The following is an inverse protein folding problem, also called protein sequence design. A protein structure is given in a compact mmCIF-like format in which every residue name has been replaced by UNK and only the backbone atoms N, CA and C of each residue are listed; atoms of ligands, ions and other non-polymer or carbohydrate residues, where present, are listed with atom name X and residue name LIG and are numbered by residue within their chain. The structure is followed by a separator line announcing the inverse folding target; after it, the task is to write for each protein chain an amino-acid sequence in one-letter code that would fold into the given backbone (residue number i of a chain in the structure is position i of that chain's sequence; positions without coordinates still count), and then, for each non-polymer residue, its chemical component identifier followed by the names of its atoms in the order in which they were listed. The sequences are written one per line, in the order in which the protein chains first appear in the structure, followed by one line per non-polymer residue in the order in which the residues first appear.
data_IF_342617754380
#
_entry.id   IF_342617754380
#
_cell.length_a   1.000
_cell.length_b   1.000
_cell.length_c   1.000
_cell.angle_alpha   90.00
_cell.angle_beta   90.00
_cell.angle_gamma   90.00
#
_symmetry.space_group_name_H-M   'P 1'
#
loop_
_entity.id
_entity.type
_entity.pdbx_description
1 polymer ?
#
# COMPACT_ATOMS: atom_id res chain seq x y z
N UNK A 1 -0.36 10.59 0.29
CA UNK A 1 -0.83 11.61 1.37
C UNK A 1 -1.76 12.86 0.44
N UNK A 2 -2.75 13.26 1.52
CA UNK A 2 -3.57 14.31 0.89
C UNK A 2 -2.98 15.51 0.09
N UNK A 3 -3.76 16.61 -0.99
CA UNK A 3 -3.17 17.66 -1.62
C UNK A 3 -3.70 18.19 -0.62
N UNK A 4 -2.36 19.99 -0.28
CA UNK A 4 -2.76 20.48 0.79
C UNK A 4 -3.82 21.67 0.40
N UNK A 5 -4.04 21.50 -0.76
CA UNK A 5 -4.58 22.43 -1.40
C UNK A 5 -6.05 22.69 -1.18
N UNK A 6 -6.54 20.89 -1.13
CA UNK A 6 -7.64 20.17 -1.22
C UNK A 6 -7.96 20.67 0.28
N UNK A 7 -7.11 20.26 1.39
CA UNK A 7 -7.24 20.15 2.79
C UNK A 7 -7.90 21.37 2.54
N UNK A 8 -6.95 22.65 2.48
CA UNK A 8 -7.83 23.92 2.38
C UNK A 8 -8.62 24.16 1.86
N UNK A 9 -9.50 23.61 0.89
CA UNK A 9 -10.37 23.89 0.38
C UNK A 9 -11.90 23.38 0.97
N UNK A 10 -11.48 21.89 1.56
CA UNK A 10 -12.44 21.55 2.21
C UNK A 10 -12.03 20.81 3.56
N UNK A 11 -12.14 22.11 4.37
CA UNK A 11 -11.40 21.72 5.83
C UNK A 11 -12.06 20.72 6.24
N UNK A 12 -13.86 21.45 6.62
CA UNK A 12 -14.69 20.68 7.66
C UNK A 12 -14.96 19.26 6.76
N UNK A 13 -15.14 19.16 5.81
CA UNK A 13 -15.19 17.46 5.36
C UNK A 13 -13.72 16.40 5.71
N UNK A 14 -12.70 17.17 5.49
CA UNK A 14 -11.70 16.46 5.84
C UNK A 14 -11.34 16.14 7.30
N UNK A 15 -12.39 16.96 7.92
CA UNK A 15 -11.85 16.63 9.43
C UNK A 15 -13.10 15.62 10.11
N UNK A 16 -14.39 15.64 8.88
CA UNK A 16 -15.29 14.95 9.68
C UNK A 16 -14.85 13.30 8.99
N UNK A 17 -14.47 13.23 8.08
CA UNK A 17 -13.67 12.19 7.19
C UNK A 17 -12.90 11.70 7.82
N UNK A 18 -11.58 12.29 8.26
CA UNK A 18 -10.54 12.13 9.53
C UNK A 18 -11.47 11.17 10.25
N UNK A 19 -12.17 11.40 11.25
CA UNK A 19 -13.19 11.01 12.50
C UNK A 19 -13.34 9.28 12.45
N UNK A 20 -13.60 9.19 11.04
CA UNK A 20 -13.99 8.14 10.70
C UNK A 20 -13.24 6.86 11.00
N UNK A 21 -12.01 7.28 10.77
CA UNK A 21 -10.71 6.48 11.15
C UNK A 21 -9.68 6.97 12.59
N UNK A 22 -11.10 7.44 13.36
CA UNK A 22 -10.61 7.77 14.79
C UNK A 22 -8.97 8.29 14.68
N UNK A 23 -8.83 9.41 13.90
CA UNK A 23 -7.55 9.80 13.71
C UNK A 23 -7.63 11.03 15.01
N UNK A 24 -6.60 11.01 15.77
CA UNK A 24 -6.71 11.69 17.07
C UNK A 24 -6.35 13.03 16.83
N UNK A 25 -6.66 13.70 17.59
CA UNK A 25 -6.54 15.53 17.19
C UNK A 25 -6.62 16.08 16.14
N UNK A 26 -7.67 15.51 15.14
CA UNK A 26 -7.74 15.77 13.70
C UNK A 26 -7.96 17.52 13.95
N UNK A 27 -8.66 18.17 14.55
CA UNK A 27 -8.58 19.64 14.24
C UNK A 27 -7.93 19.88 14.52
N UNK A 28 -6.65 20.03 15.47
CA UNK A 28 -5.59 20.73 15.49
C UNK A 28 -4.57 20.67 14.63
N UNK A 29 -4.08 19.05 14.40
CA UNK A 29 -3.27 19.03 13.07
C UNK A 29 -3.65 19.69 11.47
N UNK A 30 -4.95 19.73 11.53
CA UNK A 30 -5.36 20.23 10.29
C UNK A 30 -5.29 22.05 10.89
N UNK A 31 -5.47 22.33 11.95
CA UNK A 31 -4.92 23.86 12.35
C UNK A 31 -3.28 24.11 11.68
N UNK A 32 -2.91 23.43 13.15
CA UNK A 32 -1.39 23.28 12.73
C UNK A 32 -0.80 23.16 11.20
N UNK A 33 -1.46 22.07 10.48
CA UNK A 33 -0.94 22.59 8.99
C UNK A 33 -0.98 23.84 7.73
N UNK A 34 -2.06 24.38 8.05
CA UNK A 34 -3.15 24.97 7.52
C UNK A 34 -2.44 26.46 7.88
N UNK A 35 -1.95 26.70 9.47
CA UNK A 35 -1.17 27.51 10.18
C UNK A 35 0.34 27.71 9.21
N UNK A 36 1.08 26.66 8.95
CA UNK A 36 2.70 26.30 8.47
C UNK A 36 2.31 26.80 6.77
N UNK A 37 1.25 26.39 6.47
CA UNK A 37 0.86 27.04 4.74
C UNK A 37 0.78 28.26 4.94
N UNK A 38 -0.04 29.02 5.73
CA UNK A 38 -0.20 30.54 5.45
C UNK A 38 1.62 31.03 5.76
N UNK A 39 2.12 30.58 6.81
CA UNK A 39 3.53 31.23 7.00
C UNK A 39 4.43 30.87 6.15
N UNK A 40 4.63 29.71 5.17
CA UNK A 40 4.84 29.74 4.51
C UNK A 40 4.81 30.26 3.15
N UNK A 41 3.41 31.06 2.68
CA UNK A 41 2.95 31.76 1.35
C UNK A 41 3.47 32.68 1.86
N UNK A 42 3.52 33.40 2.84
CA UNK A 42 3.79 34.73 3.48
C UNK A 42 5.20 34.94 3.31
N UNK A 43 5.41 34.17 3.91
CA UNK A 43 7.44 33.97 3.72
C UNK A 43 7.95 34.13 2.17
N UNK A 44 7.50 33.26 1.30
CA UNK A 44 7.26 33.27 -0.09
C UNK A 44 7.13 34.62 -0.58
N UNK A 45 6.17 34.78 -0.37
CA UNK A 45 5.77 36.08 -1.03
C UNK A 45 7.20 37.27 -0.97
N UNK A 46 7.26 37.12 0.21
CA UNK A 46 7.98 38.56 0.80
C UNK A 46 9.35 38.39 0.43
N UNK A 47 9.75 36.74 0.17
CA UNK A 47 10.95 36.44 -0.55
C UNK A 47 11.16 36.77 -2.00
N UNK A 48 10.34 36.12 -3.07
CA UNK A 48 9.91 36.80 -4.18
C UNK A 48 9.40 38.34 -4.39
N UNK A 49 9.53 39.04 -3.48
CA UNK A 49 9.39 40.76 -3.17
C UNK A 49 10.86 41.23 -3.26
N UNK A 50 11.44 40.59 -2.36
CA UNK A 50 12.76 40.98 -2.19
C UNK A 50 13.81 40.44 -3.22
N UNK A 51 13.70 39.05 -3.57
CA UNK A 51 14.63 39.34 -4.84
C UNK A 51 14.10 39.97 -6.22
N UNK A 52 13.04 40.49 -6.04
CA UNK A 52 12.51 41.46 -7.54
C UNK A 52 13.48 43.04 -6.82
N UNK A 53 13.26 43.32 -6.03
CA UNK A 53 13.94 44.63 -4.91
C UNK A 53 15.19 44.43 -5.30
N UNK A 54 16.12 43.43 -4.87
CA UNK A 54 17.61 42.90 -5.06
C UNK A 54 18.14 43.36 -6.44
N UNK A 55 17.61 42.77 -7.20
CA UNK A 55 17.52 42.12 -8.57
C UNK A 55 17.68 43.69 -9.62
N UNK A 56 16.94 44.53 -8.86
CA UNK A 56 15.89 46.29 -9.46
C UNK A 56 17.70 46.64 -8.94
N UNK A 57 17.86 46.53 -7.81
CA UNK A 57 18.85 47.24 -7.08
C UNK A 57 20.65 47.19 -7.85
N UNK A 58 20.85 45.62 -8.30
CA UNK A 58 21.75 45.34 -9.17
C UNK A 58 22.03 45.79 -10.38
N UNK A 59 20.68 46.10 -11.26
CA UNK A 59 20.81 46.58 -12.67
C UNK A 59 21.07 48.36 -12.21
N UNK A 60 20.90 48.59 -11.56
CA UNK A 60 20.91 50.29 -10.94
C UNK A 60 22.17 50.50 -10.77
N UNK A 61 22.77 49.41 -9.92
CA UNK A 61 24.14 49.69 -9.78
C UNK A 61 25.29 49.26 -11.34
N UNK A 62 25.04 48.50 -12.11
CA UNK A 62 25.69 48.39 -13.39
C UNK A 62 24.99 49.31 -14.21
N UNK A 63 24.29 50.28 -14.01
CA UNK A 63 23.96 51.63 -14.78
C UNK A 63 24.89 52.64 -14.55
N UNK A 64 24.76 52.74 -13.03
CA UNK A 64 25.20 53.97 -12.14
C UNK A 64 27.17 54.06 -12.33
N UNK A 65 27.49 52.74 -12.65
CA UNK A 65 29.14 52.36 -12.59
C UNK A 65 29.34 52.47 -14.30
N UNK A 66 27.97 52.61 -15.13
CA UNK A 66 28.65 53.10 -16.89
C UNK A 66 28.70 54.36 -16.57
N UNK A 67 28.11 55.12 -15.57
CA UNK A 67 27.48 56.68 -16.18
C UNK A 67 28.95 57.36 -15.12
N UNK A 68 30.01 56.59 -14.31
CA UNK A 68 31.11 57.12 -13.74
C UNK A 68 30.93 57.70 -12.40
N UNK A 69 29.36 57.04 -11.59
CA UNK A 69 28.83 57.68 -10.49
C UNK A 69 28.69 56.79 -9.73
N UNK A 70 30.30 56.39 -9.19
CA UNK A 70 30.92 55.44 -8.25
C UNK A 70 30.23 55.33 -6.58
N UNK A 71 30.02 56.23 -6.33
CA UNK A 71 29.50 56.97 -4.65
C UNK A 71 28.59 56.68 -4.75
N UNK A 72 27.50 56.71 -5.37
CA UNK A 72 26.44 56.30 -5.24
C UNK A 72 25.52 54.91 -6.20
N UNK A 73 26.53 54.18 -6.43
CA UNK A 73 26.58 53.15 -6.66
C UNK A 73 27.17 52.31 -5.59
N UNK A 74 27.69 52.73 -4.57
CA UNK A 74 28.63 52.15 -3.44
C UNK A 74 27.73 52.40 -1.83
N UNK A 75 26.83 53.20 -2.10
CA UNK A 75 25.53 53.50 -0.77
C UNK A 75 24.56 51.94 -1.83
N UNK A 76 24.07 52.26 -2.76
CA UNK A 76 23.32 50.66 -2.91
C UNK A 76 23.89 49.76 -2.56
N UNK A 77 25.41 49.66 -2.99
CA UNK A 77 25.73 48.43 -2.38
C UNK A 77 25.77 47.75 -1.07
N UNK A 78 25.82 48.38 -0.25
CA UNK A 78 25.50 48.39 1.17
C UNK A 78 24.00 47.42 1.67
N UNK A 79 22.41 48.39 0.21
CA UNK A 79 21.60 48.12 0.42
C UNK A 79 21.53 46.49 -0.03
N UNK A 80 22.34 46.15 -0.97
CA UNK A 80 22.22 44.79 -1.74
C UNK A 80 22.95 43.67 -0.93
N UNK A 81 23.69 43.87 -0.06
CA UNK A 81 24.40 43.06 1.35
C UNK A 81 23.10 42.81 2.65
N UNK A 82 22.39 43.79 2.99
CA UNK A 82 21.25 44.13 3.70
C UNK A 82 19.70 42.50 2.69
N UNK A 83 19.99 43.15 1.57
CA UNK A 83 18.92 42.52 1.20
C UNK A 83 19.43 40.63 0.58
N UNK A 84 20.48 40.38 0.94
CA UNK A 84 21.25 39.05 0.39
C UNK A 84 20.84 38.27 1.97
N UNK A 85 21.40 39.19 3.34
CA UNK A 85 20.63 38.91 4.54
C UNK A 85 19.80 38.29 4.78
N UNK A 86 18.66 38.74 4.73
CA UNK A 86 17.20 39.04 4.56
C UNK A 86 16.71 38.13 3.28
N UNK A 87 17.34 37.46 2.53
CA UNK A 87 16.78 36.51 1.66
C UNK A 87 17.74 35.26 2.38
N UNK A 88 17.91 35.13 2.59
CA UNK A 88 19.25 33.78 3.62
C UNK A 88 18.27 33.52 4.67
N UNK A 89 17.68 34.71 5.67
CA UNK A 89 16.44 34.14 6.48
C UNK A 89 15.56 33.66 6.15
N UNK A 90 14.71 34.58 4.82
CA UNK A 90 13.84 34.11 4.22
C UNK A 90 13.43 32.62 3.91
N UNK A 91 14.50 31.82 3.20
CA UNK A 91 14.85 30.64 2.65
C UNK A 91 15.30 29.50 3.93
N UNK A 92 15.73 30.28 5.42
CA UNK A 92 16.06 29.34 6.08
C UNK A 92 14.41 29.21 6.61
N UNK A 93 13.49 30.62 7.12
CA UNK A 93 12.41 29.78 6.92
C UNK A 93 11.40 28.95 6.21
N UNK A 94 11.20 29.17 5.09
CA UNK A 94 10.91 28.83 3.70
C UNK A 94 10.78 27.34 4.67
N UNK A 95 11.97 26.60 4.05
CA UNK A 95 12.48 25.54 4.51
C UNK A 95 12.17 24.58 5.90
N UNK A 96 12.02 25.55 6.96
CA UNK A 96 11.39 25.12 8.13
C UNK A 96 10.08 24.60 8.21
N UNK A 97 9.28 26.11 7.32
CA UNK A 97 8.10 25.66 6.89
C UNK A 97 7.54 24.40 6.30
N UNK A 98 8.33 24.15 4.93
CA UNK A 98 8.28 22.90 4.57
C UNK A 98 8.18 21.77 5.10
N UNK A 99 9.28 21.92 5.51
CA UNK A 99 9.47 20.64 6.37
C UNK A 99 8.56 20.11 7.21
N UNK A 100 8.01 21.37 8.21
CA UNK A 100 7.02 21.07 9.05
C UNK A 100 5.39 20.68 8.30
N UNK A 101 5.05 21.42 7.11
CA UNK A 101 3.84 21.05 6.43
C UNK A 101 4.24 19.15 6.02
N UNK A 102 5.42 18.97 5.14
CA UNK A 102 5.95 17.67 4.82
C UNK A 102 5.83 16.94 6.04
N UNK A 103 5.96 17.05 7.04
CA UNK A 103 6.09 16.07 8.42
C UNK A 103 4.65 15.49 8.79
N UNK A 104 3.60 17.19 8.85
CA UNK A 104 2.17 16.93 9.07
C UNK A 104 1.51 16.43 7.98
N UNK A 105 2.25 16.30 6.48
CA UNK A 105 0.97 15.46 5.73
C UNK A 105 1.23 14.18 6.02
N UNK A 106 2.34 13.97 6.17
CA UNK A 106 2.74 12.16 6.24
C UNK A 106 2.14 11.92 7.57
N UNK A 107 1.78 12.44 8.62
CA UNK A 107 1.14 11.72 9.39
C UNK A 107 -0.41 11.93 9.53
N UNK A 108 -0.97 12.50 8.07
CA UNK A 108 -2.41 12.30 8.39
C UNK A 108 -2.81 11.58 7.27
N UNK A 109 -3.63 10.04 8.09
CA UNK A 109 -4.08 9.16 6.88
C UNK A 109 -5.08 9.76 5.37
N UNK A 110 -5.28 8.59 4.68
CA UNK A 110 -5.98 9.16 3.72
C UNK A 110 -8.11 9.02 4.23
N UNK A 111 -8.17 10.13 3.37
CA UNK A 111 -9.79 9.93 3.79
C UNK A 111 -10.45 8.24 3.23
N UNK A 112 -10.98 8.10 4.29
CA UNK A 112 -12.36 7.00 4.34
C UNK A 112 -13.42 7.75 3.07
N UNK A 113 -13.59 6.67 2.06
CA UNK A 113 -15.17 7.22 1.14
C UNK A 113 -16.17 7.03 1.65
N UNK A 114 -17.21 7.45 1.14
CA UNK A 114 -18.43 8.16 1.99
C UNK A 114 -19.18 6.51 2.40
N UNK A 115 -18.65 5.68 1.74
CA UNK A 115 -19.36 4.37 1.71
C UNK A 115 -18.49 3.15 3.38
N UNK A 116 -17.61 4.20 3.28
CA UNK A 116 -17.48 2.91 4.62
C UNK A 116 -17.81 3.33 5.96
N UNK A 117 -18.55 2.10 6.87
CA UNK A 117 -18.68 1.82 7.45
C UNK A 117 -18.08 2.98 8.65
N UNK A 118 -18.34 3.54 9.80
CA UNK A 118 -18.39 3.67 11.58
C UNK A 118 -18.13 2.07 12.17
N UNK A 119 -16.73 2.78 12.72
CA UNK A 119 -16.56 1.69 13.78
C UNK A 119 -14.72 1.51 14.19
N UNK A 120 -14.80 0.46 14.70
CA UNK A 120 -13.60 0.53 16.02
C UNK A 120 -12.74 -0.53 15.18
N UNK A 121 -13.39 -1.70 14.70
CA UNK A 121 -11.90 -2.90 14.88
C UNK A 121 -13.06 -3.76 13.95
N UNK A 122 -12.42 -5.03 13.53
CA UNK A 122 -12.66 -5.89 13.10
C UNK A 122 -14.30 -6.56 13.29
N UNK A 123 -14.72 -6.32 14.37
CA UNK A 123 -15.88 -7.17 14.87
C UNK A 123 -17.13 -5.73 14.02
N UNK A 124 -16.66 -4.57 13.78
CA UNK A 124 -17.77 -3.70 12.80
C UNK A 124 -17.23 -3.42 11.36
N UNK A 125 -16.78 -4.66 10.68
CA UNK A 125 -16.60 -4.90 9.56
C UNK A 125 -18.25 -5.70 9.46
N UNK A 126 -18.39 -4.75 7.44
CA UNK A 126 -19.55 -5.39 7.53
C UNK A 126 -19.92 -6.37 6.03
N UNK A 127 -20.13 -7.14 6.21
CA UNK A 127 -20.04 -9.01 5.45
C UNK A 127 -21.03 -8.47 4.06
N UNK A 128 -20.22 -7.84 3.06
CA UNK A 128 -21.09 -7.80 2.25
C UNK A 128 -21.45 -9.28 0.62
N UNK A 129 -20.44 -9.87 1.04
CA UNK A 129 -20.87 -10.97 0.08
C UNK A 129 -20.46 -12.52 1.48
N UNK A 130 -21.40 -13.49 1.35
CA UNK A 130 -20.74 -14.94 1.44
C UNK A 130 -21.37 -16.08 0.40
N UNK A 131 -20.43 -16.59 0.00
CA UNK A 131 -20.51 -18.18 -1.02
C UNK A 131 -19.57 -19.54 -0.34
N UNK A 132 -20.11 -20.07 -0.59
CA UNK A 132 -20.04 -21.58 -0.81
C UNK A 132 -20.00 -22.50 0.49
N UNK A 133 -20.21 -23.56 0.52
CA UNK A 133 -20.79 -24.31 1.56
C UNK A 133 -19.90 -24.81 2.16
N UNK A 134 -19.87 -24.73 3.90
CA UNK A 134 -19.06 -25.10 4.91
C UNK A 134 -18.99 -26.63 4.94
N UNK A 135 -17.66 -27.32 4.51
CA UNK A 135 -17.09 -28.65 4.67
C UNK A 135 -17.61 -29.30 5.60
N UNK A 136 -18.63 -30.12 5.24
CA UNK A 136 -18.75 -31.33 6.75
C UNK A 136 -18.17 -32.64 6.85
N UNK A 137 -17.45 -32.64 8.17
CA UNK A 137 -16.78 -34.37 7.94
C UNK A 137 -17.51 -35.20 9.21
N UNK A 138 -17.71 -36.55 8.87
CA UNK A 138 -17.48 -37.42 10.01
C UNK A 138 -17.07 -37.86 10.17
N UNK A 139 -16.13 -37.36 10.79
CA UNK A 139 -14.71 -37.61 11.33
C UNK A 139 -13.88 -36.49 12.03
N UNK A 140 -12.96 -36.38 12.84
CA UNK A 140 -12.48 -35.23 14.03
C UNK A 140 -11.45 -34.09 12.51
N UNK A 141 -11.96 -33.29 12.06
CA UNK A 141 -10.88 -32.82 11.22
C UNK A 141 -9.52 -32.29 11.99
N UNK A 142 -8.55 -32.40 11.58
CA UNK A 142 -7.67 -31.88 11.64
C UNK A 142 -6.91 -30.85 11.19
N UNK A 143 -6.11 -29.73 11.66
CA UNK A 143 -6.11 -28.16 11.60
C UNK A 143 -4.65 -28.41 10.63
N UNK A 144 -4.29 -27.62 9.88
CA UNK A 144 -3.23 -27.50 8.91
C UNK A 144 -1.90 -28.15 9.22
N UNK A 145 -1.20 -27.30 10.61
CA UNK A 145 -0.15 -27.89 10.90
C UNK A 145 0.14 -29.36 11.50
N UNK A 146 -1.06 -29.73 11.90
CA UNK A 146 -0.94 -31.34 12.04
C UNK A 146 -0.76 -32.21 10.46
N UNK A 147 -1.67 -31.76 9.43
CA UNK A 147 -1.63 -32.19 8.07
C UNK A 147 -0.32 -32.25 7.89
N UNK A 148 0.44 -30.81 7.73
CA UNK A 148 1.60 -30.42 7.31
C UNK A 148 2.46 -31.83 8.15
N UNK A 149 2.24 -31.85 9.24
CA UNK A 149 3.75 -33.10 9.76
C UNK A 149 3.39 -34.19 9.57
N UNK A 150 2.06 -34.73 9.38
CA UNK A 150 1.53 -36.00 8.75
C UNK A 150 1.77 -36.69 7.56
N UNK A 151 1.88 -35.38 6.41
CA UNK A 151 2.01 -36.01 5.23
C UNK A 151 3.27 -34.99 4.69
N UNK A 152 4.32 -34.38 6.23
CA UNK A 152 5.68 -34.21 5.10
C UNK A 152 5.58 -33.24 4.29
N UNK A 153 4.80 -32.37 4.25
CA UNK A 153 4.58 -31.05 3.30
C UNK A 153 5.36 -29.78 3.63
N UNK A 154 5.16 -29.18 5.09
CA UNK A 154 5.47 -28.67 5.74
C UNK A 154 6.08 -28.90 7.05
N UNK A 155 7.64 -28.12 6.81
CA UNK A 155 8.29 -28.37 8.39
C UNK A 155 8.43 -26.85 8.96
N UNK A 156 7.87 -27.18 9.98
CA UNK A 156 8.04 -25.69 10.74
C UNK A 156 9.78 -25.51 11.56
N UNK A 157 9.67 -26.84 12.29
CA UNK A 157 11.01 -27.39 13.15
C UNK A 157 12.55 -27.06 12.26
N UNK A 158 12.42 -27.30 11.14
CA UNK A 158 13.37 -27.08 9.68
C UNK A 158 13.68 -25.47 9.71
N UNK A 159 12.25 -24.85 9.64
CA UNK A 159 12.21 -23.46 9.62
C UNK A 159 13.15 -22.58 10.88
N UNK A 160 12.34 -23.13 11.88
CA UNK A 160 13.45 -22.58 13.34
C UNK A 160 14.56 -22.88 13.41
N UNK A 161 15.03 -24.01 12.83
CA UNK A 161 16.18 -24.22 13.06
C UNK A 161 17.68 -23.14 11.97
N UNK A 162 16.70 -23.22 10.91
CA UNK A 162 17.42 -22.10 9.94
C UNK A 162 17.39 -20.79 10.08
N UNK A 163 16.53 -20.14 10.22
CA UNK A 163 15.84 -18.75 10.77
C UNK A 163 14.98 -18.15 11.71
N UNK A 164 14.40 -18.79 12.42
CA UNK A 164 13.79 -18.45 13.55
C UNK A 164 11.87 -19.53 13.07
N UNK A 165 11.52 -18.75 14.26
CA UNK A 165 10.08 -19.38 14.08
C UNK A 165 8.81 -18.34 13.08
N UNK A 166 7.96 -18.77 12.03
CA UNK A 166 7.58 -17.84 11.17
C UNK A 166 8.14 -18.13 9.82
N UNK A 167 9.32 -19.16 9.45
CA UNK A 167 9.72 -19.10 8.23
C UNK A 167 9.57 -20.78 8.29
N UNK A 168 8.91 -21.14 7.32
CA UNK A 168 8.00 -22.54 7.20
C UNK A 168 8.96 -23.15 6.20
N UNK A 169 9.16 -24.32 6.12
CA UNK A 169 9.90 -24.97 5.07
C UNK A 169 8.94 -25.98 4.19
N UNK A 170 8.77 -25.63 3.03
CA UNK A 170 8.19 -26.13 2.20
C UNK A 170 8.72 -27.65 1.50
N UNK A 171 8.13 -29.01 1.58
CA UNK A 171 8.70 -29.93 1.15
C UNK A 171 7.79 -31.28 -0.04
N UNK A 172 8.51 -31.50 -0.67
CA UNK A 172 8.21 -32.32 -1.69
C UNK A 172 6.92 -32.35 -2.49
N UNK A 173 5.17 -32.78 -1.81
CA UNK A 173 3.63 -32.10 -2.54
C UNK A 173 3.97 -30.77 -2.27
N UNK A 174 3.83 -30.16 -0.91
CA UNK A 174 3.60 -29.29 -0.26
C UNK A 174 4.23 -28.10 -1.16
N UNK A 175 6.06 -28.19 -1.31
CA UNK A 175 6.65 -27.02 -2.29
C UNK A 175 6.10 -26.99 -3.38
N UNK A 176 5.52 -28.98 -3.96
CA UNK A 176 4.85 -28.91 -5.56
C UNK A 176 3.70 -27.93 -5.37
N UNK A 177 2.73 -28.13 -4.60
CA UNK A 177 1.62 -27.19 -4.57
C UNK A 177 1.75 -25.54 -3.90
N UNK A 178 2.68 -25.41 -3.53
CA UNK A 178 2.91 -24.08 -3.34
C UNK A 178 3.06 -22.80 -4.55
N UNK A 179 4.08 -23.87 -5.51
CA UNK A 179 4.54 -23.34 -7.15
C UNK A 179 3.06 -23.87 -7.63
N UNK A 180 1.96 -24.65 -7.77
CA UNK A 180 1.31 -24.57 -8.19
C UNK A 180 0.05 -23.59 -8.23
N UNK A 181 -0.08 -23.08 -6.70
CA UNK A 181 -0.81 -22.10 -6.81
C UNK A 181 -0.31 -20.65 -7.21
N UNK A 182 1.21 -20.72 -7.10
CA UNK A 182 1.87 -19.03 -7.71
C UNK A 182 1.48 -19.11 -9.37
N UNK A 183 1.58 -20.44 -10.01
CA UNK A 183 1.13 -20.34 -11.49
C UNK A 183 -0.35 -20.43 -11.60
N UNK A 184 -0.80 -20.82 -11.04
CA UNK A 184 -2.41 -20.98 -11.18
C UNK A 184 -2.94 -19.05 -11.28
N UNK A 185 -2.60 -18.45 -10.17
CA UNK A 185 -2.50 -16.95 -9.80
C UNK A 185 -2.43 -16.05 -11.03
N UNK A 186 -1.02 -16.64 -11.27
CA UNK A 186 -0.90 -15.75 -12.10
C UNK A 186 -1.28 -15.61 -13.40
N UNK A 187 -1.31 -16.83 -13.80
CA UNK A 187 -2.21 -17.45 -15.86
C UNK A 187 -3.86 -16.81 -15.15
N UNK A 188 -4.23 -16.91 -13.89
CA UNK A 188 -5.99 -16.30 -14.24
C UNK A 188 -5.62 -14.89 -14.20
N UNK A 189 -4.84 -14.13 -13.38
CA UNK A 189 -4.60 -12.49 -13.32
C UNK A 189 -4.16 -12.50 -14.92
N UNK A 190 -3.90 -13.06 -16.00
CA UNK A 190 -3.20 -12.58 -16.99
C UNK A 190 -4.47 -12.90 -18.19
N UNK A 191 -5.69 -13.86 -17.68
CA UNK A 191 -6.53 -14.35 -18.47
C UNK A 191 -7.19 -13.24 -18.51
N UNK A 192 -7.33 -12.44 -17.11
CA UNK A 192 -8.33 -11.27 -16.94
C UNK A 192 -7.87 -9.92 -17.05
N UNK A 193 -6.71 -9.97 -18.26
CA UNK A 193 -5.95 -8.71 -18.46
C UNK A 193 -4.77 -7.82 -17.89
N UNK A 194 -4.29 -8.49 -16.59
CA UNK A 194 -2.99 -8.39 -15.99
C UNK A 194 -1.77 -8.52 -16.52
N UNK A 195 -0.97 -7.85 -16.94
CA UNK A 195 0.46 -7.76 -17.07
C UNK A 195 1.42 -8.38 -15.85
N UNK A 196 1.64 -9.33 -16.15
CA UNK A 196 2.68 -10.07 -15.47
C UNK A 196 4.12 -9.13 -15.17
N UNK A 197 4.48 -9.16 -14.16
CA UNK A 197 5.85 -8.43 -14.02
C UNK A 197 6.87 -9.12 -12.93
N UNK A 198 7.92 -9.40 -13.13
CA UNK A 198 8.88 -9.65 -11.89
C UNK A 198 9.28 -8.56 -10.73
N UNK A 199 9.10 -7.92 -9.93
CA UNK A 199 9.70 -6.67 -9.58
C UNK A 199 11.46 -7.69 -8.06
N UNK A 200 11.91 -6.96 -8.12
CA UNK A 200 13.03 -6.54 -6.71
C UNK A 200 11.94 -6.87 -5.47
N UNK A 201 12.71 -7.46 -4.95
CA UNK A 201 12.46 -8.11 -3.45
C UNK A 201 13.06 -6.73 -2.45
N UNK A 202 13.78 -5.84 -3.23
CA UNK A 202 14.11 -5.07 -2.25
C UNK A 202 14.04 -4.20 -2.68
N UNK A 203 13.63 -2.63 -2.05
CA UNK A 203 13.44 -1.09 -2.58
C UNK A 203 13.89 -0.07 -1.80
N UNK A 204 14.73 1.16 -2.51
CA UNK A 204 15.30 1.99 -1.61
C UNK A 204 14.07 2.73 -0.82
N UNK A 205 14.67 3.97 0.09
CA UNK A 205 13.50 4.62 0.89
C UNK A 205 12.33 5.61 0.36
N UNK A 206 13.04 5.81 -1.35
CA UNK A 206 11.71 6.39 -1.55
C UNK A 206 10.20 5.63 -2.31
N UNK A 207 10.61 4.53 -2.55
CA UNK A 207 9.88 3.16 -3.34
C UNK A 207 8.86 3.03 -2.08
N UNK A 208 9.42 2.93 -0.43
CA UNK A 208 8.66 2.74 0.61
C UNK A 208 7.90 3.71 0.72
N UNK A 209 8.49 5.06 1.02
CA UNK A 209 7.57 6.07 1.70
C UNK A 209 6.58 6.59 0.54
N UNK A 210 6.84 6.11 -1.14
CA UNK A 210 5.49 6.72 -1.99
C UNK A 210 4.49 5.64 -2.07
N UNK A 211 4.67 4.50 -1.38
CA UNK A 211 3.40 3.58 -1.25
C UNK A 211 2.58 3.88 0.29
N UNK A 212 3.71 4.57 0.85
CA UNK A 212 3.01 4.50 2.33
C UNK A 212 3.51 3.67 4.04
N UNK A 213 4.88 2.71 2.91
CA UNK A 213 5.34 1.57 3.90
C UNK A 213 5.96 2.59 5.12
N UNK A 214 6.35 3.36 4.56
CA UNK A 214 7.20 4.39 5.66
C UNK A 214 6.00 5.73 5.83
N UNK A 215 6.54 6.96 6.85
CA UNK A 215 7.17 6.25 7.81
C UNK A 215 6.85 4.80 8.46
N UNK A 216 7.52 4.04 8.77
CA UNK A 216 7.26 2.66 9.48
C UNK A 216 6.61 3.22 11.24
N UNK A 217 5.27 3.20 10.84
CA UNK A 217 4.55 3.28 12.86
C UNK A 217 4.79 2.44 13.43
N UNK A 218 4.43 1.15 12.62
CA UNK A 218 4.13 -0.35 13.09
C UNK A 218 5.40 -1.45 13.53
N UNK A 219 6.81 -0.53 12.84
CA UNK A 219 8.10 -1.51 13.01
C UNK A 219 7.67 -2.60 12.20
N UNK A 220 7.17 -2.86 10.81
CA UNK A 220 6.57 -3.94 10.56
C UNK A 220 8.24 -4.43 9.19
N UNK A 221 8.59 -3.48 8.82
CA UNK A 221 9.68 -3.30 7.58
C UNK A 221 10.99 -4.06 7.97
N UNK A 222 11.12 -5.20 7.35
CA UNK A 222 13.21 -5.40 7.66
C UNK A 222 13.80 -4.24 6.35
N UNK A 223 14.80 -3.95 7.52
CA UNK A 223 15.99 -2.77 7.03
C UNK A 223 17.35 -3.65 6.87
N UNK A 224 17.65 -3.50 5.93
CA UNK A 224 19.05 -3.55 5.32
C UNK A 224 20.12 -2.22 5.50
N UNK A 225 20.56 -1.95 6.96
CA UNK A 225 20.82 -0.64 7.25
C UNK A 225 22.12 0.13 6.48
N UNK A 226 23.06 -0.82 5.99
CA UNK A 226 24.27 -0.48 5.23
C UNK A 226 23.95 -0.16 4.02
N UNK A 227 23.04 -0.16 3.32
CA UNK A 227 22.38 0.25 1.96
C UNK A 227 21.40 0.79 1.87
N UNK A 228 20.66 1.06 2.83
CA UNK A 228 19.54 1.91 2.88
C UNK A 228 18.01 1.19 2.03
N UNK A 229 18.37 -0.29 2.44
CA UNK A 229 16.90 -0.82 1.53
C UNK A 229 16.41 -1.63 2.32
N UNK A 230 15.36 -1.39 1.99
CA UNK A 230 14.06 -2.45 2.81
C UNK A 230 13.48 -3.47 2.04
N UNK A 231 13.28 -4.72 3.12
CA UNK A 231 12.46 -5.78 1.72
C UNK A 231 11.15 -5.59 1.84
N UNK A 232 10.89 -5.97 0.63
CA UNK A 232 9.20 -5.40 0.63
C UNK A 232 7.95 -6.15 1.31
N UNK A 233 7.48 -5.61 2.02
CA UNK A 233 6.53 -6.41 2.48
C UNK A 233 5.15 -7.45 1.84
N UNK A 234 4.99 -6.53 0.34
CA UNK A 234 4.20 -6.59 -0.57
C UNK A 234 4.48 -6.78 -1.79
N UNK A 235 4.05 -7.07 -2.86
CA UNK A 235 4.82 -6.70 -4.50
C UNK A 235 3.40 -5.04 -4.95
N UNK A 236 2.76 -4.73 -3.81
CA UNK A 236 2.21 -3.56 -4.22
C UNK A 236 3.44 -2.39 -4.12
N UNK A 237 4.81 -2.45 -3.40
CA UNK A 237 5.28 -1.30 -3.19
C UNK A 237 6.28 -1.40 -4.25
N UNK A 238 6.69 -2.29 -4.92
CA UNK A 238 8.00 -1.95 -5.83
C UNK A 238 6.94 -1.78 -7.67
N UNK A 239 5.80 -2.64 -7.80
CA UNK A 239 4.87 -2.78 -8.88
C UNK A 239 4.49 -1.00 -9.11
N UNK A 240 3.54 -0.23 -7.73
CA UNK A 240 3.30 0.59 -7.91
C UNK A 240 4.29 1.71 -8.16
N UNK A 241 5.29 1.14 -7.76
CA UNK A 241 6.53 2.35 -8.20
C UNK A 241 7.51 2.24 -9.51
N UNK A 242 6.90 1.46 -10.36
CA UNK A 242 7.06 1.34 -11.94
C UNK A 242 6.64 2.54 -12.50
N UNK A 243 5.25 3.38 -12.01
CA UNK A 243 5.08 4.89 -12.55
C UNK A 243 5.44 6.31 -11.49
N UNK A 244 6.31 5.84 -10.57
CA UNK A 244 6.80 7.28 -9.76
C UNK A 244 7.43 8.38 -10.60
N UNK A 245 7.09 9.56 -10.62
CA UNK A 245 7.58 10.25 -11.24
C UNK A 245 7.20 10.90 -12.96
N UNK A 246 5.92 9.75 -13.04
CA UNK A 246 5.13 9.78 -14.44
C UNK A 246 4.22 10.43 -14.69
N UNK A 247 3.97 10.96 -16.10
CA UNK A 247 2.62 11.20 -16.81
C UNK A 247 1.78 10.49 -17.55
N UNK A 248 0.98 9.43 -17.57
CA UNK A 248 0.51 8.84 -18.31
C UNK A 248 -0.73 9.09 -18.90
N UNK A 249 -1.06 8.61 -20.24
CA UNK A 249 -2.05 9.15 -20.70
C UNK A 249 -3.39 8.40 -20.87
N UNK A 250 -4.09 9.71 -20.82
CA UNK A 250 -6.25 8.77 -20.36
C UNK A 250 -5.88 7.45 -20.95
N UNK A 251 -6.13 7.95 -22.27
CA UNK A 251 -5.90 6.87 -23.56
C UNK A 251 -5.56 5.31 -22.98
N UNK A 252 -4.54 5.25 -22.11
CA UNK A 252 -3.68 4.20 -22.23
C UNK A 252 -3.73 3.69 -20.56
N UNK A 253 -5.08 3.95 -19.84
CA UNK A 253 -5.36 3.73 -18.91
C UNK A 253 -7.00 2.59 -18.59
N UNK A 254 -7.52 1.88 -17.81
CA UNK A 254 -6.45 1.11 -16.61
C UNK A 254 -5.44 0.52 -17.02
N UNK A 255 -4.02 0.53 -16.80
CA UNK A 255 -2.86 0.50 -16.37
C UNK A 255 -3.44 -0.99 -15.38
N UNK A 256 -3.08 -2.65 -15.96
CA UNK A 256 -3.17 -3.44 -15.01
C UNK A 256 -2.09 -4.41 -14.48
N UNK A 257 -1.68 -4.20 -13.64
CA UNK A 257 -0.27 -5.27 -13.27
C UNK A 257 -0.05 -6.59 -12.16
N UNK A 258 -0.01 -7.72 -12.84
CA UNK A 258 0.18 -8.78 -11.45
C UNK A 258 1.51 -9.32 -11.19
N UNK A 259 2.08 -9.80 -10.22
CA UNK A 259 3.38 -9.85 -9.69
C UNK A 259 3.15 -10.91 -8.15
N UNK A 260 4.17 -11.73 -8.50
CA UNK A 260 4.84 -12.93 -7.68
C UNK A 260 5.51 -12.09 -7.02
N UNK A 261 5.44 -12.47 -5.76
CA UNK A 261 6.88 -12.02 -5.23
C UNK A 261 6.79 -13.04 -3.62
N UNK A 262 7.77 -13.13 -2.91
CA UNK A 262 7.91 -13.16 -1.52
C UNK A 262 7.71 -11.75 -0.63
N UNK A 263 7.18 -11.90 0.66
CA UNK A 263 6.87 -11.18 1.31
C UNK A 263 7.24 -11.19 2.80
N UNK A 264 8.17 -9.90 3.38
CA UNK A 264 8.75 -9.80 4.62
C UNK A 264 8.26 -9.23 5.50
N UNK A 265 7.32 -9.62 6.51
CA UNK A 265 7.06 -8.71 7.47
C UNK A 265 7.48 -9.05 9.06
N UNK A 266 7.80 -8.07 9.73
CA UNK A 266 8.28 -8.37 10.92
C UNK A 266 7.32 -9.12 11.88
N UNK A 267 6.42 -8.76 12.00
CA UNK A 267 4.93 -8.94 12.61
C UNK A 267 5.10 -9.03 13.94
N UNK A 268 5.55 -7.60 14.42
CA UNK A 268 5.58 -7.18 15.15
C UNK A 268 4.16 -6.98 16.32
N UNK A 269 4.61 -7.35 17.62
CA UNK A 269 3.40 -7.59 18.79
C UNK A 269 2.42 -8.28 18.64
N UNK A 270 2.70 -9.56 17.43
CA UNK A 270 1.61 -10.90 17.05
C UNK A 270 2.15 -12.02 18.36
N UNK A 271 1.25 -13.03 18.93
CA UNK A 271 1.73 -13.46 19.68
C UNK A 271 0.27 -14.48 19.76
N UNK A 272 0.23 -15.93 20.19
CA UNK A 272 -0.45 -17.05 20.71
C UNK A 272 -0.83 -17.89 19.43
N UNK A 273 -1.96 -18.00 19.37
CA UNK A 273 -2.83 -19.15 18.64
C UNK A 273 -3.22 -18.67 17.14
N UNK A 274 -2.39 -17.07 17.10
CA UNK A 274 -3.00 -16.51 15.91
C UNK A 274 -1.57 -16.70 14.86
N UNK A 275 -0.43 -17.77 15.66
CA UNK A 275 1.04 -17.79 15.03
C UNK A 275 1.25 -18.95 14.47
N UNK A 276 0.32 -19.78 15.30
CA UNK A 276 0.52 -21.04 14.75
C UNK A 276 0.71 -21.63 13.12
N UNK A 277 1.36 -22.71 12.71
CA UNK A 277 1.47 -22.75 11.62
C UNK A 277 1.87 -22.17 10.30
N UNK A 278 0.83 -21.79 9.36
CA UNK A 278 0.41 -20.79 8.25
C UNK A 278 0.16 -19.58 8.64
N UNK A 279 -0.65 -18.95 9.57
CA UNK A 279 -1.62 -18.85 9.91
C UNK A 279 -1.05 -17.17 10.08
N UNK A 280 0.41 -17.03 10.20
CA UNK A 280 0.70 -15.92 10.34
C UNK A 280 2.63 -16.13 10.25
N UNK A 281 3.22 -15.71 9.38
CA UNK A 281 4.89 -16.04 8.88
C UNK A 281 5.12 -14.45 8.41
N UNK A 282 6.96 -14.47 8.79
CA UNK A 282 7.58 -13.17 8.62
C UNK A 282 8.11 -13.28 7.17
N UNK A 283 8.33 -14.51 6.84
CA UNK A 283 8.51 -15.09 4.93
C UNK A 283 7.36 -15.68 4.52
N UNK A 284 6.27 -15.11 3.19
CA UNK A 284 5.41 -15.35 2.79
C UNK A 284 5.44 -15.13 1.31
N UNK A 285 4.41 -16.54 0.63
CA UNK A 285 4.54 -16.01 -0.82
C UNK A 285 2.97 -15.32 -1.44
N UNK A 286 3.36 -14.16 -1.84
CA UNK A 286 1.77 -13.93 -2.62
C UNK A 286 2.09 -13.39 -4.15
N UNK A 287 0.77 -13.16 -4.35
CA UNK A 287 0.59 -12.74 -5.87
C UNK A 287 -0.31 -11.30 -5.58
N UNK A 288 0.28 -10.28 -6.55
CA UNK A 288 0.04 -8.88 -6.15
C UNK A 288 -1.13 -8.97 -7.34
N UNK A 289 -2.12 -8.02 -7.44
CA UNK A 289 -2.38 -6.60 -8.89
C UNK A 289 -3.10 -5.70 -8.23
N UNK A 290 -2.15 -4.76 -8.99
CA UNK A 290 -2.23 -3.17 -9.23
C UNK A 290 -2.48 -2.50 -10.47
N UNK A 291 -3.52 -1.62 -10.08
CA UNK A 291 -4.47 -0.80 -11.15
C UNK A 291 -4.18 0.61 -11.01
N UNK A 292 -3.71 1.08 -12.25
CA UNK A 292 -3.82 2.64 -12.46
C UNK A 292 -4.68 3.16 -12.96
N UNK A 293 -5.81 3.69 -12.77
CA UNK A 293 -7.01 4.55 -13.38
C UNK A 293 -7.07 5.70 -13.14
N UNK A 294 -8.62 6.38 -14.11
CA UNK A 294 -8.71 7.97 -13.43
C UNK A 294 -9.83 7.42 -12.34
N UNK A 295 -9.76 8.80 -11.61
CA UNK A 295 -10.69 8.70 -10.67
C UNK A 295 -12.18 8.42 -11.52
N UNK A 296 -12.75 8.75 -12.37
CA UNK A 296 -13.88 8.43 -12.86
C UNK A 296 -14.57 6.87 -13.07
N UNK A 297 -13.47 6.52 -13.06
CA UNK A 297 -13.43 5.17 -12.77
C UNK A 297 -12.66 3.89 -12.30
N UNK A 298 -12.10 4.43 -11.71
CA UNK A 298 -11.40 3.57 -10.03
C UNK A 298 -12.03 2.77 -9.43
N UNK A 299 -13.21 3.25 -9.41
CA UNK A 299 -14.83 2.40 -8.18
C UNK A 299 -14.67 1.08 -9.11
N UNK A 300 -15.18 1.89 -10.65
CA UNK A 300 -15.49 0.05 -11.56
C UNK A 300 -14.49 -0.80 -11.45
N UNK A 301 -12.92 -0.36 -11.74
CA UNK A 301 -11.70 -1.39 -11.30
C UNK A 301 -11.49 -1.98 -9.91
N UNK A 302 -12.04 -1.73 -8.98
CA UNK A 302 -12.37 -1.93 -8.07
C UNK A 302 -13.09 -3.01 -7.75
N UNK A 303 -14.14 -3.18 -8.13
CA UNK A 303 -15.51 -4.04 -8.50
C UNK A 303 -14.71 -5.14 -9.34
N UNK A 304 -13.99 -5.04 -10.75
CA UNK A 304 -13.38 -6.22 -11.44
C UNK A 304 -12.23 -6.60 -10.62
N UNK A 305 -11.61 -6.24 -9.47
CA UNK A 305 -10.50 -6.60 -9.00
C UNK A 305 -11.35 -7.54 -7.97
N UNK A 306 -12.09 -6.98 -7.34
CA UNK A 306 -12.80 -8.27 -6.53
C UNK A 306 -13.74 -9.16 -7.05
N UNK A 307 -13.81 -9.00 -8.24
CA UNK A 307 -14.37 -10.04 -9.00
C UNK A 307 -13.24 -10.93 -9.40
N UNK A 308 -12.19 -10.30 -9.62
CA UNK A 308 -11.46 -11.70 -10.25
C UNK A 308 -10.79 -11.84 -8.93
N UNK A 309 -10.91 -11.29 -7.99
CA UNK A 309 -10.42 -12.03 -6.48
C UNK A 309 -10.98 -13.46 -6.17
N UNK A 310 -12.53 -13.28 -6.04
CA UNK A 310 -13.48 -13.94 -5.64
C UNK A 310 -13.56 -15.26 -6.66
N UNK A 311 -13.31 -14.98 -8.56
CA UNK A 311 -13.19 -15.98 -9.26
C UNK A 311 -12.00 -16.89 -8.53
N UNK A 312 -11.14 -16.66 -8.28
CA UNK A 312 -9.96 -17.46 -7.65
C UNK A 312 -10.51 -17.89 -6.57
N UNK A 313 -10.95 -17.51 -5.91
CA UNK A 313 -11.49 -18.53 -4.41
C UNK A 313 -12.52 -19.71 -4.74
N UNK A 314 -13.28 -19.43 -5.78
CA UNK A 314 -14.90 -20.23 -6.81
C UNK A 314 -13.87 -20.88 -7.39
N UNK A 315 -12.55 -20.98 -8.12
CA UNK A 315 -12.17 -22.19 -8.78
C UNK A 315 -11.35 -23.09 -8.06
N UNK A 316 -11.21 -22.44 -6.33
CA UNK A 316 -10.48 -23.12 -5.64
C UNK A 316 -11.62 -24.24 -4.59
N UNK A 317 -13.04 -23.55 -5.18
CA UNK A 317 -13.67 -24.47 -4.19
C UNK A 317 -13.80 -24.11 -2.81
N UNK A 318 -12.70 -22.83 -2.56
CA UNK A 318 -13.16 -22.63 -1.20
C UNK A 318 -14.65 -21.42 -0.40
N UNK A 319 -14.79 -21.99 0.34
CA UNK A 319 -16.05 -21.37 1.21
C UNK A 319 -15.41 -19.79 1.51
N UNK A 320 -15.78 -18.86 1.20
CA UNK A 320 -15.39 -17.43 1.82
C UNK A 320 -16.47 -16.40 1.83
N UNK A 321 -16.07 -15.46 2.79
CA UNK A 321 -16.67 -14.03 3.14
C UNK A 321 -16.10 -12.83 2.09
N UNK A 322 -16.49 -11.85 2.20
CA UNK A 322 -16.38 -10.52 1.43
C UNK A 322 -16.67 -9.62 2.57
N UNK A 323 -15.42 -8.55 3.01
CA UNK A 323 -15.82 -7.84 4.30
C UNK A 323 -15.55 -6.02 3.94
N UNK A 324 -16.20 -5.18 3.56
CA UNK A 324 -16.12 -4.00 3.82
C UNK A 324 -15.84 -3.17 5.31
N UNK A 325 -14.44 -2.99 5.14
CA UNK A 325 -13.53 -2.55 6.55
C UNK A 325 -14.21 -1.39 7.04
N UNK A 326 -14.42 -1.23 8.21
CA UNK A 326 -15.00 0.14 9.08
C UNK A 326 -14.04 1.20 9.23
N UNK A 327 -13.78 2.32 9.59
CA UNK A 327 -13.06 2.94 9.37
C UNK A 327 -12.05 3.10 10.62
N UNK A 328 -11.84 2.48 11.67
CA UNK A 328 -10.94 1.70 12.60
C UNK A 328 -10.27 0.55 12.42
N UNK A 329 -10.41 -0.43 11.36
CA UNK A 329 -9.91 -1.36 10.69
C UNK A 329 -8.94 -1.20 9.29
N UNK A 330 -9.51 -0.12 8.90
CA UNK A 330 -8.97 0.12 7.18
C UNK A 330 -7.19 0.74 7.72
N UNK A 331 -6.28 0.41 6.47
CA UNK A 331 -4.62 0.73 6.79
C UNK A 331 -4.97 2.33 6.65
N UNK A 332 -3.83 2.90 7.25
CA UNK A 332 -3.62 4.23 6.88
C UNK A 332 -3.77 4.92 5.65
N UNK A 333 -3.48 4.48 4.54
CA UNK A 333 -3.31 4.87 3.40
C UNK A 333 -4.34 4.83 2.34
N UNK A 334 -5.59 3.45 2.58
CA UNK A 334 -6.43 3.09 2.11
C UNK A 334 -7.56 3.92 2.02
N UNK A 335 -8.83 4.21 1.02
CA UNK A 335 -10.21 5.18 0.63
C UNK A 335 -11.01 4.41 1.41
N UNK A 336 -10.98 2.86 0.61
CA UNK A 336 -12.02 1.85 0.82
C UNK A 336 -11.41 0.55 0.60
N UNK A 337 -11.40 -0.27 1.14
CA UNK A 337 -10.54 -1.73 1.44
C UNK A 337 -11.75 -2.92 1.66
N UNK A 338 -11.86 -3.89 1.22
CA UNK A 338 -12.57 -5.27 1.10
C UNK A 338 -11.61 -6.37 1.09
N UNK A 339 -11.80 -7.21 2.61
CA UNK A 339 -10.94 -8.09 2.76
C UNK A 339 -11.78 -9.35 2.25
N UNK A 340 -11.19 -10.50 1.89
CA UNK A 340 -11.65 -11.74 1.46
C UNK A 340 -11.48 -13.13 2.37
N UNK A 341 -12.03 -13.32 3.22
CA UNK A 341 -12.11 -14.42 4.41
C UNK A 341 -12.27 -15.87 3.65
N UNK A 342 -11.60 -17.00 4.09
CA UNK A 342 -11.92 -18.37 3.60
C UNK A 342 -12.01 -18.97 5.19
N UNK A 343 -13.18 -19.68 5.04
CA UNK A 343 -13.69 -20.49 6.01
C UNK A 343 -12.25 -21.67 6.23
N UNK A 344 -11.86 -21.71 7.16
CA UNK A 344 -11.10 -22.98 7.84
C UNK A 344 -11.92 -23.76 8.80
N UNK A 345 -11.64 -25.42 8.58
CA UNK A 345 -12.92 -26.25 8.66
C UNK A 345 -12.61 -26.67 9.89
N UNK A 346 -10.84 -27.10 10.18
CA UNK A 346 -10.76 -27.54 11.35
C UNK A 346 -10.29 -26.17 12.97
N UNK A 347 -9.92 -25.10 12.10
CA UNK A 347 -9.85 -24.02 13.42
C UNK A 347 -11.24 -23.55 13.25
N UNK A 348 -12.29 -23.94 12.79
CA UNK A 348 -13.71 -23.26 12.51
C UNK A 348 -13.87 -21.66 12.62
N UNK A 349 -12.79 -21.64 12.07
CA UNK A 349 -13.09 -19.32 11.72
C UNK A 349 -12.37 -19.26 10.06
N UNK A 350 -12.95 -17.86 10.17
CA UNK A 350 -12.81 -17.28 9.08
C UNK A 350 -11.15 -16.95 8.92
N UNK A 351 -10.24 -17.00 7.99
CA UNK A 351 -9.06 -16.43 7.50
C UNK A 351 -8.76 -15.79 6.53
N UNK A 352 -8.43 -14.36 6.53
CA UNK A 352 -8.12 -13.22 5.95
C UNK A 352 -6.96 -14.08 4.85
N UNK A 353 -7.44 -13.75 3.65
CA UNK A 353 -6.77 -14.46 2.18
C UNK A 353 -6.08 -13.39 1.09
N UNK A 354 -6.79 -12.23 1.45
CA UNK A 354 -7.05 -10.61 0.17
C UNK A 354 -7.28 -9.44 1.12
N UNK A 355 -6.69 -9.04 0.75
CA UNK A 355 -7.59 -7.22 0.85
C UNK A 355 -7.39 -6.46 -0.53
N UNK A 356 -8.34 -6.12 -0.83
CA UNK A 356 -8.42 -5.37 -2.23
C UNK A 356 -8.61 -3.67 -1.82
N UNK A 357 -8.21 -2.86 -2.28
CA UNK A 357 -7.97 -1.52 -1.99
C UNK A 357 -8.07 -0.25 -3.49
N UNK A 358 -8.63 0.69 -3.05
CA UNK A 358 -8.66 1.91 -3.50
C UNK A 358 -7.97 2.89 -2.89
N UNK A 359 -6.68 3.85 -3.08
CA UNK A 359 -6.27 4.24 -2.38
C UNK A 359 -6.58 5.80 -3.14
N UNK A 360 -7.24 5.94 -4.07
CA UNK A 360 -7.97 7.32 -4.70
C UNK A 360 -6.43 8.06 -5.45
N UNK A 361 -5.95 9.45 -4.87
CA UNK A 361 -4.94 10.50 -5.31
C UNK A 361 -4.06 10.55 -3.90
N UNK A 362 -4.04 9.50 -2.89
CA UNK A 362 -2.94 9.45 -1.92
C UNK A 362 -1.66 9.18 -2.30
N UNK A 363 -1.40 7.80 -2.73
CA UNK A 363 -0.41 7.32 -3.15
C UNK A 363 0.30 7.86 -4.29
N UNK A 364 -0.63 7.96 -5.39
CA UNK A 364 -0.50 8.70 -6.61
C UNK A 364 0.43 10.51 -6.30
N UNK A 365 -0.28 11.22 -5.50
CA UNK A 365 0.39 12.55 -5.07
C UNK A 365 1.66 12.15 -4.28
N UNK A 366 2.01 11.05 -3.53
CA UNK A 366 3.64 10.71 -2.99
C UNK A 366 4.13 10.14 -4.39
N UNK A 367 4.00 9.19 -5.07
CA UNK A 367 4.68 8.96 -6.06
C UNK A 367 4.71 10.23 -7.36
N UNK A 368 4.11 11.28 -7.29
CA UNK A 368 3.96 12.33 -8.03
C UNK A 368 3.46 11.58 -9.68
N UNK A 369 2.70 10.65 -9.35
CA UNK A 369 2.15 9.96 -11.03
C UNK A 369 0.81 10.51 -10.83
N UNK A 370 0.51 10.76 -12.48
CA UNK A 370 -0.13 11.79 -13.00
C UNK A 370 -0.78 11.50 -14.61
N UNK A 371 -2.19 12.09 -14.68
CA UNK A 371 -2.45 11.60 -16.46
C UNK A 371 -2.49 12.63 -16.82
N UNK A 372 -2.40 12.95 -18.68
CA UNK A 372 -3.25 13.88 -18.93
C UNK A 372 -4.71 13.25 -19.53
N UNK A 373 -5.59 14.16 -19.06
CA UNK A 373 -6.72 13.96 -20.18
C UNK A 373 -7.12 14.21 -21.16
N UNK A 374 -8.06 13.87 -21.62
CA UNK A 374 -8.62 14.57 -23.21
C UNK A 374 -8.37 16.05 -23.77
N UNK A 375 -8.53 16.54 -22.64
CA UNK A 375 -8.58 18.38 -22.77
C UNK A 375 -6.94 18.87 -22.82
N UNK A 376 -5.76 17.78 -22.06
CA UNK A 376 -4.28 17.97 -22.20
C UNK A 376 -3.84 18.44 -20.83
N UNK A 377 -4.96 18.84 -19.65
CA UNK A 377 -4.83 19.14 -18.19
C UNK A 377 -4.55 17.72 -17.22
N UNK A 378 -3.37 18.03 -16.49
CA UNK A 378 -2.74 17.08 -15.80
C UNK A 378 -2.89 16.80 -14.37
N UNK A 379 -3.40 15.63 -13.99
CA UNK A 379 -4.41 15.51 -12.84
C UNK A 379 -3.76 14.27 -12.60
N UNK A 380 -3.97 13.87 -11.14
CA UNK A 380 -3.53 12.65 -10.17
C UNK A 380 -4.34 11.40 -10.48
N UNK A 381 -3.36 10.44 -10.83
CA UNK A 381 -4.09 9.03 -11.05
C UNK A 381 -5.12 8.72 -9.73
N UNK A 382 -5.39 7.66 -9.69
CA UNK A 382 -5.78 6.64 -9.05
C UNK A 382 -4.93 5.53 -8.88
N UNK A 383 -4.73 4.73 -7.38
CA UNK A 383 -4.12 3.73 -7.11
C UNK A 383 -5.04 2.41 -6.51
N UNK A 384 -4.84 1.54 -7.02
CA UNK A 384 -5.45 0.35 -6.36
C UNK A 384 -4.84 -0.91 -6.25
N UNK A 385 -4.79 -1.91 -5.20
CA UNK A 385 -3.96 -2.94 -5.56
C UNK A 385 -5.07 -3.52 -4.38
N UNK A 386 -4.54 -5.58 -4.74
CA UNK A 386 -4.92 -6.50 -3.86
C UNK A 386 -4.31 -7.76 -4.02
N UNK A 387 -4.36 -8.36 -3.18
CA UNK A 387 -3.86 -9.57 -3.02
C UNK A 387 -4.59 -10.88 -3.59
N UNK A 388 -4.03 -11.44 -4.36
CA UNK A 388 -4.60 -12.75 -5.69
C UNK A 388 -3.85 -13.63 -5.77
N UNK A 389 -3.19 -13.93 -4.96
CA UNK A 389 -4.16 -14.40 -3.34
C UNK A 389 -2.35 -14.69 -2.40
N UNK A 390 -2.75 -14.31 -0.77
CA UNK A 390 -1.52 -14.66 0.25
C UNK A 390 -1.53 -15.82 0.04
N UNK A 391 -0.50 -16.80 0.06
CA UNK A 391 -0.82 -18.27 -0.59
C UNK A 391 -0.82 -18.71 1.36
N UNK A 392 -0.46 -18.59 2.25
CA UNK A 392 0.36 -19.09 3.37
C UNK A 392 -1.67 -20.16 4.19
N UNK A 393 -2.35 -18.80 3.69
CA UNK A 393 -3.77 -18.76 4.69
C UNK A 393 -5.04 -20.02 3.58
N UNK A 394 -4.21 -19.81 2.29
CA UNK A 394 -5.08 -20.48 1.52
C UNK A 394 -4.45 -22.12 1.25
N UNK A 395 -3.28 -22.13 1.25
CA UNK A 395 -2.52 -23.40 1.70
C UNK A 395 -3.11 -23.83 3.04
N UNK A 396 -3.68 -23.09 4.57
CA UNK A 396 -4.00 -23.98 5.32
C UNK A 396 -5.28 -23.90 5.13
N UNK A 397 -6.22 -23.47 4.26
CA UNK A 397 -7.70 -23.87 4.08
C UNK A 397 -7.77 -25.17 3.11
N UNK A 398 -6.76 -25.36 2.25
CA UNK A 398 -7.11 -26.25 1.37
C UNK A 398 -7.23 -27.56 1.90
N UNK A 399 -5.43 -27.66 2.36
CA UNK A 399 -5.37 -28.64 3.58
C UNK A 399 -6.50 -28.86 4.32
N UNK A 400 -7.72 -27.94 4.84
CA UNK A 400 -8.15 -28.01 6.00
C UNK A 400 -9.63 -28.75 5.64
N UNK A 401 -9.59 -28.27 4.35
CA UNK A 401 -11.43 -27.71 3.80
C UNK A 401 -11.01 -29.72 2.88
N UNK A 402 -10.45 -30.07 2.27
CA UNK A 402 -9.87 -31.12 1.56
C UNK A 402 -9.53 -32.31 1.68
N UNK A 403 -9.68 -32.03 3.21
CA UNK A 403 -9.12 -33.35 3.79
C UNK A 403 -9.72 -34.45 3.83
N UNK A 404 -9.63 -35.87 3.80
CA UNK A 404 -10.19 -37.19 3.81
C UNK A 404 -9.84 -37.84 4.92
N UNK A 405 -10.11 -39.29 4.94
CA UNK A 405 -9.78 -40.03 6.17
C UNK A 405 -8.17 -41.01 5.58
N UNK A 406 -7.77 -40.64 4.09
CA UNK A 406 -6.86 -41.20 3.80
C UNK A 406 -5.80 -39.95 2.63
N UNK A 407 -6.14 -38.81 2.98
CA UNK A 407 -4.84 -37.93 2.36
C UNK A 407 -5.96 -36.70 2.07
N UNK A 408 -5.57 -35.55 1.09
CA UNK A 408 -6.16 -33.95 0.67
C UNK A 408 -5.99 -34.56 -0.37
N UNK A 409 -7.43 -34.06 -1.07
CA UNK A 409 -8.06 -34.01 -2.23
C UNK A 409 -7.55 -32.81 -2.58
N UNK A 410 -7.05 -32.71 -4.13
CA UNK A 410 -6.28 -31.29 -4.42
C UNK A 410 -7.90 -30.94 -5.88
N UNK A 411 -7.90 -29.57 -5.21
CA UNK A 411 -9.19 -29.11 -6.19
C UNK A 411 -9.05 -28.88 -7.69
N UNK A 412 -9.98 -29.53 -8.59
CA UNK A 412 -9.80 -29.70 -10.03
C UNK A 412 -9.05 -28.66 -10.42
N UNK A 413 -8.96 -27.38 -10.46
CA UNK A 413 -8.31 -26.34 -10.70
C UNK A 413 -6.52 -26.34 -10.84
N UNK A 414 -6.34 -26.94 -9.73
CA UNK A 414 -4.85 -27.13 -9.61
C UNK A 414 -4.19 -28.18 -10.21
N UNK A 415 -5.13 -29.82 -10.18
CA UNK A 415 -4.51 -30.73 -10.68
C UNK A 415 -3.36 -30.82 -11.65
N UNK A 416 -3.46 -30.11 -12.89
CA UNK A 416 -2.93 -29.94 -14.25
C UNK A 416 -1.42 -29.10 -13.30
N UNK A 417 -1.29 -28.01 -12.51
CA UNK A 417 -0.42 -27.46 -12.18
C UNK A 417 0.88 -28.51 -10.91
N UNK A 418 -0.17 -29.27 -10.24
CA UNK A 418 0.33 -29.88 -9.34
C UNK A 418 1.13 -31.17 -10.04
N UNK A 419 0.45 -31.83 -10.60
CA UNK A 419 1.15 -33.15 -11.39
C UNK A 419 0.43 -34.31 -10.51
N UNK A 420 -0.94 -34.15 -9.67
CA UNK A 420 -1.19 -35.50 -8.41
C UNK A 420 -2.27 -34.66 -8.10
N UNK A 421 -3.48 -35.44 -7.87
CA UNK A 421 -4.87 -35.46 -7.15
C UNK A 421 -5.41 -35.54 -5.80
N UNK A 422 -3.93 -35.93 -5.47
CA UNK A 422 -4.19 -35.91 -4.19
C UNK A 422 -2.71 -35.77 -3.32
N UNK A 423 -2.89 -36.12 -2.27
CA UNK A 423 -1.84 -35.35 -1.04
C UNK A 423 -1.43 -36.50 0.13
N UNK A 424 -1.36 -37.84 -0.01
CA UNK A 424 -1.52 -39.25 0.59
C UNK A 424 0.21 -39.54 1.23
#
# INVERSE_FOLDING_TARGET
MLQLNFIRENKDYVIERLKVKHFKNVEQVIEDLLEADNTRRSVQTESDKIKAESNAIAKQIGMLYKQGKSDEAEALKAKTSEYKNKEKQLSEQLSESEEKIKALLLSIPNLPNKDVPEGFGAEDNVVVVQKGEMPKFDFDAKPHWELCSEYDIVDFDLGNKITGAGFPVYKGKGAKLQRALINFFLDEAMKDGFTEVQPPLMVNENSAMATGQLPDKEAQMYVIPLDNFYMIPTAEVPVTNIFRDTIQKEKDLPLQYCAYSQCFRREAGSYGKDVRGLNRLHQFDKVEIVCIDTPEHSYEQLEVMKAHVGGLLDKLELPYRILRLCGGDMSFTSAITYDFEVWSAAQKRWLEVSSVSNFETYQANRLKLRYKDKDGKTKLAHTLNGSALALPRVVAALLENNQTPTGIDIPKALQTYTGFEKID
#
